data_IF_180309172107
#
_entry.id   IF_180309172107
#
_cell.length_a   1.000
_cell.length_b   1.000
_cell.length_c   1.000
_cell.angle_alpha   90.00
_cell.angle_beta   90.00
_cell.angle_gamma   90.00
#
_symmetry.space_group_name_H-M   'P 1'
#
loop_
_entity.id
_entity.type
_entity.pdbx_description
1 polymer ?
#
# COMPACT_ATOMS: atom_id res chain seq x y z
N UNK A 1 -0.49 6.95 18.70
CA UNK A 1 0.68 7.50 19.34
C UNK A 1 1.08 7.84 18.14
N UNK A 2 1.71 9.27 17.97
CA UNK A 2 2.11 10.12 17.24
C UNK A 2 3.69 9.52 17.30
N UNK A 3 4.84 9.78 16.54
CA UNK A 3 5.85 9.49 16.88
C UNK A 3 6.77 10.32 17.15
N UNK A 4 7.87 10.64 18.47
CA UNK A 4 8.45 11.54 17.87
C UNK A 4 9.57 12.40 16.97
N UNK A 5 9.48 11.57 16.05
CA UNK A 5 10.23 12.17 14.97
C UNK A 5 8.76 12.88 14.18
N UNK A 6 7.63 13.04 14.17
CA UNK A 6 6.63 13.67 13.83
C UNK A 6 6.12 14.39 14.20
N UNK A 7 6.41 15.21 15.90
CA UNK A 7 6.68 16.00 17.12
C UNK A 7 7.88 16.63 16.39
N UNK A 8 9.38 16.41 16.30
CA UNK A 8 10.27 16.72 16.10
C UNK A 8 9.97 17.69 14.85
N UNK A 9 9.54 17.32 13.55
CA UNK A 9 9.00 17.70 12.20
C UNK A 9 8.08 18.91 12.60
N UNK A 10 7.34 18.91 13.19
CA UNK A 10 6.26 19.64 13.67
C UNK A 10 7.08 20.85 14.30
N UNK A 11 7.82 20.81 15.38
CA UNK A 11 8.43 22.00 16.13
C UNK A 11 9.47 22.11 14.83
N UNK A 12 10.14 21.99 14.07
CA UNK A 12 10.65 22.84 13.18
C UNK A 12 10.39 22.96 12.30
N UNK A 13 9.09 23.02 11.79
CA UNK A 13 7.55 24.24 11.50
C UNK A 13 7.84 25.21 12.19
N UNK A 14 6.99 25.33 13.21
CA UNK A 14 6.93 25.73 13.99
C UNK A 14 7.92 27.02 14.16
N UNK A 15 8.85 26.94 14.07
CA UNK A 15 10.74 27.49 14.55
C UNK A 15 10.50 28.85 13.02
N UNK A 16 9.90 27.85 11.93
CA UNK A 16 10.31 28.49 10.71
C UNK A 16 9.37 29.32 10.22
N UNK A 17 8.23 29.22 10.51
CA UNK A 17 7.01 29.38 9.82
C UNK A 17 6.04 30.04 10.95
N UNK A 18 6.22 31.35 11.50
CA UNK A 18 5.24 32.42 12.18
C UNK A 18 4.11 32.54 11.67
N UNK A 19 2.99 31.93 12.69
CA UNK A 19 1.69 32.12 12.68
C UNK A 19 0.88 30.74 12.11
N UNK A 20 1.82 29.42 12.18
CA UNK A 20 1.38 28.17 11.68
C UNK A 20 1.07 27.45 13.44
N UNK A 21 -0.28 27.26 13.62
CA UNK A 21 -0.88 26.52 14.96
C UNK A 21 -0.59 24.96 14.74
N UNK A 22 -0.32 24.41 15.63
CA UNK A 22 0.27 23.10 15.54
C UNK A 22 -1.02 22.29 15.99
N UNK A 23 -1.63 21.52 15.17
CA UNK A 23 -3.30 20.90 15.04
C UNK A 23 -2.66 19.88 16.39
N UNK A 24 -3.75 19.62 17.22
CA UNK A 24 -4.10 18.65 18.22
C UNK A 24 -3.90 17.20 17.56
N UNK A 25 -3.41 16.25 18.44
CA UNK A 25 -3.83 14.47 17.86
C UNK A 25 -5.03 14.46 17.79
N UNK A 26 -6.18 14.73 18.09
CA UNK A 26 -7.89 15.09 17.82
C UNK A 26 -8.03 15.19 16.58
N UNK A 27 -7.62 16.18 16.14
CA UNK A 27 -7.62 16.93 14.68
C UNK A 27 -6.57 15.95 13.48
N UNK A 28 -5.45 15.75 14.06
CA UNK A 28 -4.75 14.81 13.03
C UNK A 28 -6.00 13.53 12.57
N UNK A 29 -6.29 12.90 13.71
CA UNK A 29 -7.00 11.42 13.94
C UNK A 29 -8.21 11.61 12.91
N UNK A 30 -9.09 12.80 13.25
CA UNK A 30 -10.40 12.95 13.05
C UNK A 30 -10.89 13.85 11.92
N UNK A 31 -9.97 14.78 11.76
CA UNK A 31 -10.38 15.96 10.65
C UNK A 31 -9.47 15.53 9.32
N UNK A 32 -8.14 15.45 9.48
CA UNK A 32 -6.47 15.84 9.03
C UNK A 32 -6.59 14.50 7.86
N UNK A 33 -6.62 13.26 9.04
CA UNK A 33 -6.59 11.89 8.32
C UNK A 33 -7.24 11.37 7.09
N UNK A 34 -8.88 11.81 7.87
CA UNK A 34 -10.56 11.54 7.28
C UNK A 34 -10.10 12.26 5.84
N UNK A 35 -9.76 13.55 5.96
CA UNK A 35 -9.64 14.12 4.26
C UNK A 35 -8.62 13.58 4.04
N UNK A 36 -7.55 13.51 3.83
CA UNK A 36 -6.86 12.33 3.36
C UNK A 36 -6.94 11.37 2.47
N UNK A 37 -7.66 10.59 3.10
CA UNK A 37 -8.26 9.23 2.97
C UNK A 37 -9.31 9.27 2.07
N UNK A 38 -9.98 10.30 1.83
CA UNK A 38 -11.21 10.59 1.01
C UNK A 38 -10.45 11.05 -0.48
N UNK A 39 -9.23 11.69 0.04
CA UNK A 39 -8.37 12.37 -1.14
C UNK A 39 -7.67 11.66 -1.90
N UNK A 40 -7.19 10.20 -0.94
CA UNK A 40 -6.28 9.35 -1.43
C UNK A 40 -7.57 8.32 -2.51
N UNK A 41 -8.48 8.08 -1.63
CA UNK A 41 -9.58 7.31 -2.49
C UNK A 41 -10.22 8.10 -3.88
N UNK A 42 -10.01 9.01 -3.92
CA UNK A 42 -10.71 10.38 -4.99
C UNK A 42 -9.74 9.61 -6.14
N UNK A 43 -8.23 9.72 -5.82
CA UNK A 43 -7.43 9.41 -6.56
C UNK A 43 -6.93 8.35 -7.04
N UNK A 44 -7.11 7.29 -6.41
CA UNK A 44 -7.83 5.64 -6.62
C UNK A 44 -8.05 5.20 -7.22
N UNK A 45 -9.49 6.06 -7.29
CA UNK A 45 -10.49 5.39 -8.05
C UNK A 45 -10.46 6.76 -9.88
N UNK A 46 -9.59 7.17 -10.02
CA UNK A 46 -8.98 8.17 -11.21
C UNK A 46 -8.21 7.29 -11.98
N UNK A 47 -7.45 6.43 -11.12
CA UNK A 47 -6.29 5.45 -11.12
C UNK A 47 -7.23 4.21 -12.18
N UNK A 48 -8.09 3.64 -11.47
CA UNK A 48 -8.82 2.16 -11.64
C UNK A 48 -8.76 2.69 -13.39
N UNK A 49 -9.90 3.28 -13.61
CA UNK A 49 -10.08 4.06 -14.93
C UNK A 49 -9.22 3.90 -16.14
N UNK A 50 -8.35 4.40 -15.81
CA UNK A 50 -6.72 4.13 -16.59
C UNK A 50 -6.26 2.82 -16.61
N UNK A 51 -6.51 2.27 -15.81
CA UNK A 51 -6.08 0.77 -15.74
C UNK A 51 -7.13 -0.33 -16.26
N UNK A 52 -8.19 0.05 -16.69
CA UNK A 52 -9.36 -0.42 -17.78
C UNK A 52 -8.68 -0.22 -19.29
N UNK A 53 -8.29 1.11 -19.23
CA UNK A 53 -7.90 1.79 -21.05
C UNK A 53 -6.76 1.56 -21.06
N UNK A 54 -5.34 1.10 -20.66
CA UNK A 54 -4.45 1.10 -20.56
C UNK A 54 -3.58 -0.49 -20.00
N UNK A 55 -4.93 -0.86 -19.60
CA UNK A 55 -3.88 -2.27 -18.43
C UNK A 55 -3.10 -1.77 -17.03
N UNK A 56 -2.67 -2.64 -16.25
CA UNK A 56 -1.88 -2.58 -15.22
C UNK A 56 -0.85 -3.62 -14.98
N UNK A 57 0.02 -3.42 -14.11
CA UNK A 57 0.86 -4.41 -13.57
C UNK A 57 0.49 -4.86 -11.92
N UNK A 58 0.17 -6.00 -11.43
CA UNK A 58 0.58 -6.35 -10.01
C UNK A 58 1.94 -6.46 -10.14
N UNK A 59 2.26 -5.51 -8.87
CA UNK A 59 3.55 -6.40 -8.04
C UNK A 59 3.08 -6.58 -6.96
N UNK A 60 3.82 -7.64 -6.20
CA UNK A 60 3.94 -8.49 -5.22
C UNK A 60 5.28 -8.37 -4.49
N UNK A 61 5.16 -7.92 -3.80
CA UNK A 61 6.35 -8.06 -2.94
C UNK A 61 6.19 -8.55 -1.29
N UNK A 62 7.15 -9.60 -0.96
CA UNK A 62 7.13 -9.91 0.24
C UNK A 62 8.33 -10.11 1.25
N UNK A 63 7.90 -9.64 2.65
CA UNK A 63 9.04 -9.31 3.44
C UNK A 63 8.54 -10.03 4.60
N UNK A 64 9.19 -10.57 4.99
CA UNK A 64 10.34 -11.95 6.35
C UNK A 64 11.19 -11.51 7.10
N UNK A 65 10.61 -10.90 9.23
CA UNK A 65 11.38 -10.35 9.71
C UNK A 65 11.61 -12.08 10.68
N UNK A 66 12.95 -11.89 10.78
CA UNK A 66 13.77 -12.98 12.30
C UNK A 66 12.43 -13.76 13.12
N UNK A 67 11.96 -12.73 13.68
CA UNK A 67 10.64 -12.73 14.44
C UNK A 67 9.39 -14.08 13.96
N UNK A 68 9.99 -14.37 12.54
CA UNK A 68 8.71 -15.17 11.24
C UNK A 68 6.93 -14.12 11.19
N UNK A 69 7.45 -12.98 11.36
CA UNK A 69 6.17 -11.83 11.11
C UNK A 69 6.34 -11.96 9.43
N UNK A 70 5.54 -12.39 8.50
CA UNK A 70 5.60 -12.11 6.77
C UNK A 70 4.56 -11.29 6.59
N UNK A 71 4.78 -10.40 5.93
CA UNK A 71 3.90 -9.29 5.54
C UNK A 71 4.04 -9.79 4.10
N UNK A 72 2.91 -9.86 3.27
CA UNK A 72 2.79 -9.41 1.44
C UNK A 72 2.30 -8.43 1.14
N UNK A 73 3.07 -7.06 0.65
CA UNK A 73 2.47 -5.93 -0.17
C UNK A 73 1.48 -6.03 -1.34
N UNK A 74 0.45 -5.87 -2.13
CA UNK A 74 0.16 -6.11 -3.28
C UNK A 74 -0.28 -4.45 -3.93
N UNK A 75 0.57 -4.30 -4.87
CA UNK A 75 0.58 -2.76 -5.63
C UNK A 75 -0.07 -2.47 -7.40
N UNK A 76 -0.05 -1.87 -7.57
CA UNK A 76 -0.58 -1.84 -9.19
C UNK A 76 0.24 -0.99 -9.52
N UNK A 77 1.09 -0.93 -10.91
CA UNK A 77 2.15 0.01 -11.22
C UNK A 77 1.54 0.35 -13.01
N UNK A 78 1.05 1.59 -12.95
CA UNK A 78 1.36 1.97 -14.78
C UNK A 78 1.60 3.44 -14.73
N UNK A 79 2.26 3.54 -15.96
CA UNK A 79 2.74 4.44 -16.69
C UNK A 79 3.83 5.20 -15.58
N UNK A 80 4.25 5.03 -15.03
CA UNK A 80 5.69 5.52 -13.82
C UNK A 80 4.54 5.41 -12.45
N UNK A 81 3.57 5.33 -12.06
CA UNK A 81 2.72 5.93 -10.75
C UNK A 81 2.02 3.94 -9.99
N UNK A 82 2.74 4.06 -8.74
CA UNK A 82 2.83 2.86 -8.32
C UNK A 82 1.19 3.32 -6.94
N UNK A 83 1.09 2.13 -7.00
CA UNK A 83 -0.55 2.86 -5.70
C UNK A 83 -0.67 1.48 -5.02
N UNK A 84 -0.70 1.46 -3.61
CA UNK A 84 -0.50 0.71 -3.14
C UNK A 84 -1.90 0.22 -2.60
N UNK A 85 -2.16 -1.19 -2.58
CA UNK A 85 -3.45 -1.55 -2.73
C UNK A 85 -3.73 -2.13 -0.96
N UNK A 86 -3.08 -3.28 -0.98
CA UNK A 86 -3.14 -4.05 0.61
C UNK A 86 -1.83 -4.65 1.11
N UNK A 87 -1.80 -5.00 2.29
CA UNK A 87 -0.73 -6.06 2.69
C UNK A 87 -1.47 -6.93 3.62
N UNK A 88 -0.97 -7.91 3.10
CA UNK A 88 -1.53 -9.07 3.83
C UNK A 88 -0.72 -9.83 5.30
N UNK A 89 -0.65 -9.95 6.41
CA UNK A 89 -0.18 -10.85 7.19
C UNK A 89 0.15 -12.59 6.83
N UNK A 90 1.31 -12.81 6.45
CA UNK A 90 1.05 -13.91 5.96
C UNK A 90 1.80 -15.48 6.62
N UNK A 91 2.00 -14.62 7.99
CA UNK A 91 3.02 -15.54 8.91
C UNK A 91 2.39 -16.75 9.06
N UNK A 92 1.89 -17.17 8.99
CA UNK A 92 0.96 -18.52 9.64
C UNK A 92 1.00 -19.50 8.35
N UNK A 93 0.96 -18.73 6.74
CA UNK A 93 0.69 -19.76 6.18
C UNK A 93 1.37 -19.12 5.00
N UNK A 94 2.92 -18.65 4.90
CA UNK A 94 4.05 -18.43 3.96
C UNK A 94 4.51 -19.62 2.89
N UNK A 95 4.64 -20.91 3.50
CA UNK A 95 5.05 -22.15 2.99
C UNK A 95 4.13 -22.81 2.47
N UNK A 96 2.23 -22.58 2.07
CA UNK A 96 1.53 -22.53 1.67
C UNK A 96 1.22 -22.09 -0.28
N UNK A 97 2.11 -22.45 -1.11
CA UNK A 97 1.74 -21.72 -2.37
C UNK A 97 0.18 -21.65 -2.66
N UNK A 98 -0.57 -22.39 -2.01
CA UNK A 98 -2.12 -22.25 -2.39
C UNK A 98 -2.38 -21.04 -1.57
N UNK A 99 -2.21 -20.60 -0.96
CA UNK A 99 -2.77 -19.72 0.10
C UNK A 99 -2.50 -18.45 -0.36
N UNK A 100 -1.18 -18.13 -0.86
CA UNK A 100 -0.40 -16.83 -1.83
C UNK A 100 -1.23 -16.95 -3.27
N UNK A 101 -1.46 -18.06 -3.35
CA UNK A 101 -2.22 -18.09 -5.09
C UNK A 101 -3.60 -17.89 -4.87
N UNK A 102 -4.62 -18.28 -3.67
CA UNK A 102 -5.49 -17.50 -3.44
C UNK A 102 -5.37 -15.63 -2.90
N UNK A 103 -4.62 -15.36 -2.70
CA UNK A 103 -5.02 -13.73 -1.66
C UNK A 103 -4.28 -13.35 -3.38
N UNK A 104 -3.52 -13.50 -4.22
CA UNK A 104 -3.09 -13.08 -5.57
C UNK A 104 -4.14 -13.06 -6.53
N UNK A 105 -5.16 -14.27 -6.55
CA UNK A 105 -6.37 -14.60 -7.13
C UNK A 105 -7.59 -13.44 -6.99
N UNK A 106 -7.47 -13.37 -5.63
CA UNK A 106 -8.63 -11.89 -5.07
C UNK A 106 -8.04 -10.38 -5.14
N UNK A 107 -6.28 -10.23 -5.23
CA UNK A 107 -6.24 -9.24 -5.83
C UNK A 107 -6.69 -8.93 -7.53
N UNK A 108 -6.61 -9.79 -8.03
CA UNK A 108 -6.46 -10.16 -10.04
C UNK A 108 -8.04 -9.57 -10.11
N UNK A 109 -8.95 -10.37 -9.21
CA UNK A 109 -10.66 -9.78 -8.95
C UNK A 109 -10.73 -8.50 -8.63
N UNK A 110 -10.29 -8.34 -7.41
CA UNK A 110 -10.41 -6.63 -7.22
C UNK A 110 -9.76 -5.61 -8.36
N UNK A 111 -8.72 -5.92 -8.88
CA UNK A 111 -8.47 -5.03 -9.71
C UNK A 111 -8.91 -5.04 -11.20
N UNK A 112 -9.63 -6.30 -11.71
CA UNK A 112 -10.43 -6.85 -12.41
C UNK A 112 -9.24 -7.77 -13.68
N UNK A 113 -9.49 -8.50 -13.44
CA UNK A 113 -9.20 -9.88 -14.84
C UNK A 113 -8.52 -9.48 -15.90
N UNK A 114 -9.43 -8.67 -16.41
CA UNK A 114 -9.34 -7.81 -18.24
C UNK A 114 -8.26 -6.67 -17.94
N UNK A 115 -7.93 -6.22 -17.15
CA UNK A 115 -7.42 -4.93 -16.83
C UNK A 115 -5.78 -5.49 -16.38
N UNK A 116 -5.39 -6.38 -15.95
CA UNK A 116 -3.93 -7.09 -15.80
C UNK A 116 -3.32 -7.55 -16.92
N UNK A 117 -1.84 -6.81 -17.18
CA UNK A 117 -1.03 -7.29 -18.39
C UNK A 117 -0.09 -8.38 -17.85
N UNK A 118 0.26 -7.99 -16.45
CA UNK A 118 1.65 -8.42 -16.00
C UNK A 118 1.56 -8.79 -14.57
N UNK A 119 1.82 -9.81 -13.59
CA UNK A 119 2.06 -10.18 -12.54
C UNK A 119 4.04 -9.99 -12.50
N UNK A 120 4.24 -9.20 -11.34
CA UNK A 120 5.78 -8.96 -11.16
C UNK A 120 5.93 -9.27 -9.83
N UNK A 121 6.62 -10.27 -9.25
CA UNK A 121 6.77 -11.00 -8.06
C UNK A 121 8.33 -10.70 -7.20
N UNK A 122 8.79 -10.26 -5.91
CA UNK A 122 10.15 -10.39 -5.49
C UNK A 122 10.73 -11.64 -5.64
N UNK A 123 11.79 -12.34 -5.84
CA UNK A 123 12.53 -13.76 -6.10
C UNK A 123 12.35 -14.61 -4.45
N UNK A 124 12.32 -13.27 -3.59
CA UNK A 124 12.42 -13.37 -1.92
C UNK A 124 11.47 -14.35 -1.37
N UNK A 125 10.13 -14.40 -2.24
CA UNK A 125 9.06 -15.32 -2.00
C UNK A 125 9.11 -16.31 -2.86
N UNK A 126 9.02 -17.26 -1.53
CA UNK A 126 9.30 -19.10 -2.34
C UNK A 126 8.69 -19.19 -3.34
N UNK A 127 8.15 -18.70 -4.48
CA UNK A 127 7.26 -18.99 -5.32
C UNK A 127 7.73 -19.37 -6.61
N UNK A 128 9.16 -19.73 -6.58
CA UNK A 128 9.56 -19.96 -7.99
C UNK A 128 9.67 -21.49 -8.19
N UNK A 129 8.78 -22.26 -8.02
CA UNK A 129 8.56 -23.67 -8.30
C UNK A 129 7.17 -23.83 -8.48
N UNK A 130 6.88 -23.71 -9.81
CA UNK A 130 5.63 -24.19 -10.57
C UNK A 130 6.35 -24.54 -11.92
#
# INVERSE_FOLDING_TARGET
MISKNFLICFNYIWMVGMGIEQSSPYEIKHKYLDMEDKDMEAYVNIQREKWKTYGCTIMCDGWTRPTKLSIINFMVYLKGNTIFLKSVDASNNIKDNKCIYGLLKDVIKEVGKENVVQIVMDNGLAFVKV
#
